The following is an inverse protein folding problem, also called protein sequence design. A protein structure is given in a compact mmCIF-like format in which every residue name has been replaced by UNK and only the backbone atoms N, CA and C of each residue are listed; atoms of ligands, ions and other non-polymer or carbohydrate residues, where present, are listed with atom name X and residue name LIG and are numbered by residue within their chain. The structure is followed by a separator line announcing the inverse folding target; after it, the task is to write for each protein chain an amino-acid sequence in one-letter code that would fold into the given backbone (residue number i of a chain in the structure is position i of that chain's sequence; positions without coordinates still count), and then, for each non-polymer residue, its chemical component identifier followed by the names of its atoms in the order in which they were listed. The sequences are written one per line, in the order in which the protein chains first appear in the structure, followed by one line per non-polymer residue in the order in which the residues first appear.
data_IF_577376553581
#
_entry.id   IF_577376553581
#
_cell.length_a   1.000
_cell.length_b   1.000
_cell.length_c   1.000
_cell.angle_alpha   90.00
_cell.angle_beta   90.00
_cell.angle_gamma   90.00
#
_symmetry.space_group_name_H-M   'P 1'
#
loop_
_entity.id
_entity.type
_entity.pdbx_description
1 polymer ?
#
# COMPACT_ATOMS: atom_id res chain seq x y z
N UNK A 1 0.85 -70.00 17.65
CA UNK A 1 1.73 -70.65 16.87
C UNK A 1 2.56 -69.20 16.81
N UNK A 2 3.33 -69.25 18.06
CA UNK A 2 5.05 -69.13 17.50
C UNK A 2 5.18 -68.29 16.17
N UNK A 3 6.35 -67.32 16.37
CA UNK A 3 7.77 -66.89 16.86
C UNK A 3 7.67 -65.31 16.84
N UNK A 4 8.38 -65.51 17.82
CA UNK A 4 9.43 -63.89 17.86
C UNK A 4 10.31 -63.50 16.51
N UNK A 5 11.10 -62.06 17.14
CA UNK A 5 12.13 -61.93 16.40
C UNK A 5 12.43 -60.33 16.53
N UNK A 6 13.04 -60.17 17.43
CA UNK A 6 13.58 -59.32 17.93
C UNK A 6 15.25 -59.09 17.84
N UNK A 7 15.75 -58.06 17.34
CA UNK A 7 17.14 -56.96 17.78
C UNK A 7 17.71 -56.28 17.35
N UNK A 8 17.89 -55.17 18.19
CA UNK A 8 18.92 -54.02 18.31
C UNK A 8 19.26 -52.89 16.85
N UNK A 9 19.61 -51.71 17.26
CA UNK A 9 20.59 -50.86 17.49
C UNK A 9 22.27 -50.99 16.89
N UNK A 10 22.37 -49.78 16.70
CA UNK A 10 23.68 -49.35 16.57
C UNK A 10 24.04 -47.74 16.03
N UNK A 11 24.45 -46.88 16.61
CA UNK A 11 25.09 -45.68 16.08
C UNK A 11 26.60 -45.78 16.37
N UNK A 12 27.59 -45.32 16.30
CA UNK A 12 27.80 -44.27 15.63
C UNK A 12 29.23 -43.91 14.87
N UNK A 13 29.55 -43.01 14.03
CA UNK A 13 30.92 -42.79 13.71
C UNK A 13 31.47 -41.19 13.37
N UNK A 14 32.36 -40.95 14.07
CA UNK A 14 32.66 -39.01 13.46
C UNK A 14 34.07 -39.70 12.77
N UNK A 15 34.32 -38.57 11.56
CA UNK A 15 35.51 -38.25 10.97
C UNK A 15 35.22 -37.08 10.35
N UNK A 16 36.16 -36.10 10.39
CA UNK A 16 37.24 -35.34 10.89
C UNK A 16 37.63 -35.02 9.40
N UNK A 17 37.94 -33.16 9.90
CA UNK A 17 38.59 -31.96 9.19
C UNK A 17 40.16 -32.76 9.24
N UNK A 18 41.11 -32.16 7.93
CA UNK A 18 41.99 -30.95 8.59
C UNK A 18 42.07 -30.21 7.15
N UNK A 19 42.17 -28.60 7.98
CA UNK A 19 43.13 -27.96 7.65
C UNK A 19 44.68 -28.09 7.01
N UNK A 20 45.24 -27.71 6.55
CA UNK A 20 46.61 -27.20 6.32
C UNK A 20 46.41 -26.81 4.71
N UNK A 21 47.96 -25.96 4.10
CA UNK A 21 48.26 -24.42 5.10
C UNK A 21 49.15 -23.89 3.68
N UNK A 22 49.16 -22.71 3.14
CA UNK A 22 50.04 -22.20 3.15
C UNK A 22 51.27 -21.85 1.62
N UNK A 23 51.70 -21.03 1.30
CA UNK A 23 52.20 -20.46 0.38
C UNK A 23 51.76 -19.91 -0.91
N UNK A 24 51.82 -18.19 -1.40
CA UNK A 24 52.77 -17.47 -1.20
C UNK A 24 53.00 -16.48 -2.01
N UNK A 25 53.83 -15.05 -1.72
CA UNK A 25 54.20 -14.36 -2.61
C UNK A 25 53.66 -12.88 -2.88
N UNK A 26 53.76 -11.81 -1.99
CA UNK A 26 53.47 -10.41 -2.13
C UNK A 26 53.77 -9.80 -3.79
N UNK A 27 52.78 -9.04 -4.48
CA UNK A 27 53.41 -8.33 -5.20
C UNK A 27 52.36 -6.86 -5.29
N UNK A 28 52.78 -6.01 -4.27
CA UNK A 28 51.80 -4.44 -4.96
C UNK A 28 52.25 -4.11 -6.22
N UNK A 29 50.39 -3.95 -7.13
CA UNK A 29 51.21 -2.74 -8.06
C UNK A 29 50.86 -1.33 -7.83
N UNK A 30 51.44 -0.60 -8.42
CA UNK A 30 51.59 0.71 -8.40
C UNK A 30 50.29 2.24 -7.72
N UNK A 31 50.80 3.17 -6.91
CA UNK A 31 50.70 4.21 -6.59
C UNK A 31 50.07 4.63 -7.72
N UNK A 32 48.69 5.03 -8.36
CA UNK A 32 48.61 6.26 -9.38
C UNK A 32 48.12 6.97 -8.79
N UNK A 33 48.63 7.95 -8.22
CA UNK A 33 47.92 9.90 -8.23
C UNK A 33 46.80 9.95 -9.47
N UNK A 34 46.02 9.51 -9.39
CA UNK A 34 44.56 10.04 -10.00
C UNK A 34 44.59 11.42 -9.67
N UNK A 35 45.02 12.33 -10.16
CA UNK A 35 44.32 13.91 -9.56
C UNK A 35 42.79 13.79 -10.20
N UNK A 36 41.74 13.67 -9.65
CA UNK A 36 40.29 13.78 -10.35
C UNK A 36 40.18 15.06 -9.96
N UNK A 37 38.78 15.33 -11.28
CA UNK A 37 38.69 16.84 -11.38
C UNK A 37 38.08 17.53 -9.86
N UNK A 38 37.76 18.05 -9.57
CA UNK A 38 37.41 18.38 -8.32
C UNK A 38 35.69 18.27 -8.51
N UNK A 39 35.00 17.72 -7.36
CA UNK A 39 33.61 17.97 -7.65
C UNK A 39 33.22 19.10 -7.08
N UNK A 40 32.76 20.35 -8.14
CA UNK A 40 31.83 21.28 -7.51
C UNK A 40 31.01 20.49 -6.83
N UNK A 41 30.76 21.82 -5.65
CA UNK A 41 29.69 21.62 -4.76
C UNK A 41 28.49 22.35 -4.80
N UNK A 42 27.28 22.22 -4.60
CA UNK A 42 26.34 23.50 -5.09
C UNK A 42 25.53 22.79 -5.94
N UNK A 43 24.42 21.65 -5.80
CA UNK A 43 23.07 22.34 -6.21
C UNK A 43 22.27 22.61 -4.80
N UNK A 44 21.84 23.51 -4.67
CA UNK A 44 21.17 23.94 -3.99
C UNK A 44 20.12 22.68 -3.65
N UNK A 45 19.53 22.44 -2.56
CA UNK A 45 18.91 21.26 -2.15
C UNK A 45 17.09 22.04 -2.76
N UNK A 46 16.92 21.34 -4.01
CA UNK A 46 15.69 21.15 -4.79
C UNK A 46 14.55 21.03 -2.90
N UNK A 47 13.97 22.46 -3.12
CA UNK A 47 12.75 21.61 -2.04
C UNK A 47 11.96 20.62 -2.33
N UNK A 48 11.86 19.47 -1.32
CA UNK A 48 11.58 18.21 -1.74
C UNK A 48 10.03 17.98 -1.84
N UNK A 49 9.69 18.42 -3.65
CA UNK A 49 8.46 18.09 -3.96
C UNK A 49 7.97 16.80 -3.89
N UNK A 50 6.77 16.70 -3.10
CA UNK A 50 5.99 15.48 -2.62
C UNK A 50 6.13 14.36 -3.89
N UNK A 51 7.12 13.29 -3.68
CA UNK A 51 7.16 12.24 -4.78
C UNK A 51 5.72 11.50 -4.77
N UNK A 52 5.41 11.66 -6.29
CA UNK A 52 3.95 11.44 -6.63
C UNK A 52 4.36 9.67 -6.69
N UNK A 53 3.36 8.81 -6.21
CA UNK A 53 3.42 7.41 -5.80
C UNK A 53 3.43 6.81 -7.75
N UNK A 54 4.13 5.54 -7.90
CA UNK A 54 4.06 4.74 -8.90
C UNK A 54 2.67 4.54 -9.36
N UNK A 55 2.15 4.37 -10.41
CA UNK A 55 0.93 4.38 -11.20
C UNK A 55 0.82 2.82 -11.25
N UNK A 56 -0.40 2.62 -10.57
CA UNK A 56 -0.92 0.97 -10.72
C UNK A 56 -2.00 1.13 -11.32
N UNK A 57 -1.87 0.41 -12.70
CA UNK A 57 -3.13 -0.10 -14.07
C UNK A 57 -3.00 -1.21 -13.94
N UNK A 58 -4.12 -2.08 -13.65
CA UNK A 58 -4.45 -3.16 -13.99
C UNK A 58 -4.26 -3.80 -15.29
N UNK A 59 -3.86 -4.71 -15.78
CA UNK A 59 -3.54 -5.13 -17.01
C UNK A 59 -5.32 -5.29 -18.19
N UNK A 60 -6.53 -5.61 -17.52
CA UNK A 60 -7.26 -5.04 -18.17
C UNK A 60 -7.69 -3.75 -18.54
N UNK A 61 -6.94 -2.86 -17.68
CA UNK A 61 -7.33 -1.54 -18.16
C UNK A 61 -6.15 -0.28 -18.80
N UNK A 62 -5.01 -1.23 -18.88
CA UNK A 62 -3.60 -0.76 -19.29
C UNK A 62 -4.03 -0.69 -20.52
N UNK A 63 -5.01 -1.07 -21.51
CA UNK A 63 -5.18 -0.55 -22.99
C UNK A 63 -5.73 1.00 -23.16
N UNK A 64 -6.31 1.53 -22.19
CA UNK A 64 -6.78 2.94 -22.00
C UNK A 64 -6.44 3.57 -21.06
N UNK A 65 -5.57 3.59 -20.61
CA UNK A 65 -4.88 4.71 -19.57
C UNK A 65 -3.50 5.11 -20.32
N UNK A 66 -3.07 6.32 -20.77
CA UNK A 66 -2.18 6.58 -21.50
C UNK A 66 -0.91 6.51 -20.84
N UNK A 67 0.08 6.75 -20.77
CA UNK A 67 1.42 6.87 -20.17
C UNK A 67 1.46 8.29 -19.42
N UNK A 68 0.76 9.14 -19.64
CA UNK A 68 0.58 10.29 -18.60
C UNK A 68 -0.04 10.12 -17.86
N UNK A 69 -1.30 9.13 -17.53
CA UNK A 69 -1.92 8.93 -17.02
C UNK A 69 -3.07 9.19 -17.10
N UNK A 70 -3.68 9.30 -17.99
CA UNK A 70 -5.19 10.09 -18.56
C UNK A 70 -5.61 8.89 -19.01
N UNK A 71 -7.20 9.13 -18.16
CA UNK A 71 -7.94 7.46 -18.92
C UNK A 71 -8.39 8.01 -20.00
N UNK A 72 -8.63 7.40 -21.01
CA UNK A 72 -9.47 7.21 -21.93
C UNK A 72 -10.39 6.47 -22.09
N UNK A 73 -11.60 7.55 -21.83
CA UNK A 73 -12.96 7.18 -21.65
C UNK A 73 -14.35 8.31 -22.48
N UNK A 74 -15.42 7.66 -22.21
CA UNK A 74 -16.73 8.37 -22.82
C UNK A 74 -16.84 9.80 -22.33
N UNK A 75 -17.23 10.49 -23.00
CA UNK A 75 -17.69 12.13 -22.30
C UNK A 75 -18.84 11.64 -20.98
N UNK A 76 -19.77 11.09 -21.49
CA UNK A 76 -20.50 10.69 -20.17
C UNK A 76 -19.66 10.23 -18.77
N UNK A 77 -18.23 9.17 -18.91
CA UNK A 77 -17.71 9.36 -17.40
C UNK A 77 -16.72 10.32 -17.50
N UNK A 78 -16.26 10.74 -18.66
CA UNK A 78 -15.44 12.28 -18.02
C UNK A 78 -16.37 13.04 -17.14
N UNK A 79 -17.75 13.42 -17.39
CA UNK A 79 -18.34 14.43 -17.09
C UNK A 79 -18.96 13.98 -15.32
N UNK A 80 -18.77 12.30 -15.26
CA UNK A 80 -19.12 12.08 -13.95
C UNK A 80 -18.35 11.89 -13.21
N UNK A 81 -16.99 11.86 -13.22
CA UNK A 81 -15.66 12.00 -12.70
C UNK A 81 -15.53 13.86 -12.00
N UNK A 82 -15.56 14.59 -12.95
CA UNK A 82 -15.84 15.93 -12.84
C UNK A 82 -16.86 16.02 -12.07
N UNK A 83 -18.08 16.03 -12.31
CA UNK A 83 -19.38 15.91 -11.13
C UNK A 83 -19.57 15.50 -9.82
N UNK A 84 -18.56 14.59 -9.73
CA UNK A 84 -18.55 14.00 -8.34
C UNK A 84 -17.09 14.34 -7.19
N UNK A 85 -15.99 15.21 -8.56
CA UNK A 85 -14.86 15.24 -7.97
C UNK A 85 -13.96 14.18 -7.92
N UNK A 86 -14.38 12.98 -8.42
CA UNK A 86 -13.35 11.65 -8.13
C UNK A 86 -12.68 12.00 -9.23
N UNK A 87 -11.08 11.22 -8.84
CA UNK A 87 -10.06 11.11 -9.59
C UNK A 87 -10.15 9.60 -10.21
N UNK A 88 -9.83 9.56 -11.22
CA UNK A 88 -9.05 8.51 -12.14
C UNK A 88 -8.19 7.98 -12.15
N UNK A 89 -6.97 8.66 -11.56
CA UNK A 89 -5.37 8.50 -11.74
C UNK A 89 -4.89 8.64 -10.54
N UNK A 90 -4.39 7.25 -10.15
CA UNK A 90 -3.82 7.18 -8.61
C UNK A 90 -2.57 7.51 -8.60
N UNK A 91 -1.49 7.71 -10.05
CA UNK A 91 -0.75 8.20 -9.68
C UNK A 91 -0.24 9.62 -9.42
N UNK A 92 -1.29 10.37 -9.23
CA UNK A 92 -1.56 11.66 -9.13
C UNK A 92 -1.77 11.99 -7.23
N UNK A 93 -1.61 10.64 -6.78
CA UNK A 93 -1.89 10.29 -5.13
C UNK A 93 0.16 10.67 -4.53
N UNK A 94 0.19 11.25 -3.11
CA UNK A 94 1.40 11.86 -2.56
C UNK A 94 1.91 10.47 -2.07
N UNK A 95 3.05 10.31 -2.30
CA UNK A 95 3.30 8.92 -1.29
C UNK A 95 3.25 9.42 0.82
N UNK A 96 2.97 8.59 1.45
CA UNK A 96 1.71 8.68 2.80
C UNK A 96 3.39 7.98 3.43
N UNK A 97 4.34 8.56 4.18
CA UNK A 97 4.94 8.33 4.94
C UNK A 97 5.28 9.59 6.07
N UNK A 98 4.81 10.22 6.98
CA UNK A 98 4.72 11.24 7.52
C UNK A 98 5.73 11.49 8.55
N UNK A 99 5.81 10.23 9.22
CA UNK A 99 6.80 9.29 10.22
C UNK A 99 7.91 8.49 9.88
N UNK A 100 8.72 8.50 11.06
CA UNK A 100 9.71 7.47 10.58
C UNK A 100 9.55 5.89 11.20
N UNK A 101 8.65 5.98 12.13
CA UNK A 101 7.80 4.79 12.46
C UNK A 101 7.16 4.07 11.36
N UNK A 102 6.12 4.83 10.47
CA UNK A 102 5.55 4.96 9.51
C UNK A 102 6.37 3.88 8.44
N UNK A 103 6.92 4.50 8.13
CA UNK A 103 8.25 4.08 7.10
C UNK A 103 8.72 3.39 7.58
N UNK A 104 9.09 2.49 8.64
CA UNK A 104 9.87 1.07 8.66
C UNK A 104 8.76 0.13 9.37
N UNK A 105 7.55 0.49 9.38
CA UNK A 105 6.24 0.07 9.58
C UNK A 105 6.08 -0.76 8.00
N UNK A 106 5.80 0.26 7.41
CA UNK A 106 5.90 -0.02 5.75
C UNK A 106 6.91 -1.37 5.10
N UNK A 107 8.22 -1.05 5.66
CA UNK A 107 9.42 -1.33 4.96
C UNK A 107 9.19 -2.88 5.75
N UNK A 108 9.16 -2.93 7.11
CA UNK A 108 8.76 -4.43 7.70
C UNK A 108 7.44 -5.25 7.03
N UNK A 109 6.27 -4.56 6.79
CA UNK A 109 5.05 -5.15 5.81
C UNK A 109 5.42 -5.35 4.28
N UNK A 110 6.67 -4.58 4.06
CA UNK A 110 6.45 -4.84 2.19
C UNK A 110 5.26 -3.78 1.81
N UNK A 111 4.88 -2.75 2.79
CA UNK A 111 3.87 -2.33 1.67
C UNK A 111 4.28 -0.67 1.57
N UNK A 112 3.10 0.29 0.78
CA UNK A 112 3.95 1.17 0.41
C UNK A 112 2.33 2.01 0.97
N UNK A 113 1.90 3.28 1.24
CA UNK A 113 1.13 3.96 1.53
C UNK A 113 1.27 5.38 0.66
N UNK A 114 -0.21 5.83 -0.14
CA UNK A 114 -0.11 7.20 -0.87
C UNK A 114 -1.61 7.52 -0.49
N UNK A 115 -1.44 9.30 -0.02
CA UNK A 115 -2.80 9.96 0.43
C UNK A 115 -3.20 10.71 -0.62
N UNK A 116 -4.54 10.97 -0.88
CA UNK A 116 -4.97 12.34 -2.11
C UNK A 116 -6.33 12.71 -1.06
N UNK A 117 -6.57 13.81 -1.21
CA UNK A 117 -7.42 14.70 -0.67
C UNK A 117 -8.58 14.73 -1.52
N UNK A 118 -8.33 14.19 -2.50
CA UNK A 118 -9.53 13.75 -3.85
C UNK A 118 -10.11 12.47 -3.44
N UNK A 119 -10.76 11.61 -3.86
CA UNK A 119 -11.86 10.49 -4.12
C UNK A 119 -11.29 10.10 -4.91
N UNK A 120 -9.92 9.18 -5.32
CA UNK A 120 -9.67 8.12 -6.05
C UNK A 120 -10.17 6.65 -6.49
N UNK A 121 -10.88 6.90 -7.77
CA UNK A 121 -11.18 5.37 -8.10
C UNK A 121 -10.31 4.49 -7.63
N UNK A 122 -11.21 3.01 -7.58
CA UNK A 122 -10.46 1.79 -7.41
C UNK A 122 -9.51 1.65 -8.51
N UNK A 123 -8.07 1.36 -8.68
CA UNK A 123 -7.65 0.88 -10.11
C UNK A 123 -7.90 -0.24 -10.85
N UNK A 124 -8.79 -1.50 -10.33
CA UNK A 124 -9.56 -2.26 -10.76
C UNK A 124 -10.58 -2.21 -11.51
N UNK A 125 -11.25 -0.79 -11.03
CA UNK A 125 -12.92 -0.65 -11.07
C UNK A 125 -12.34 0.32 -12.76
N UNK A 126 -11.27 0.59 -13.50
CA UNK A 126 -10.80 1.45 -13.97
C UNK A 126 -11.81 0.66 -15.74
N UNK A 127 -11.40 -0.57 -15.82
CA UNK A 127 -12.28 -1.05 -16.65
C UNK A 127 -13.59 -1.29 -17.26
N UNK A 128 -14.50 -0.73 -16.16
CA UNK A 128 -16.12 -0.09 -16.50
C UNK A 128 -16.02 1.18 -16.86
N UNK A 129 -15.09 1.76 -16.99
CA UNK A 129 -14.90 2.90 -17.67
C UNK A 129 -14.35 3.01 -19.04
N UNK A 130 -14.51 2.47 -19.87
CA UNK A 130 -13.87 2.17 -20.93
C UNK A 130 -14.20 2.68 -22.30
N UNK A 131 -13.01 3.04 -23.23
CA UNK A 131 -14.08 4.18 -24.45
C UNK A 131 -15.13 3.82 -24.80
N UNK A 132 -15.17 2.46 -25.18
CA UNK A 132 -15.86 1.85 -26.30
C UNK A 132 -17.41 1.98 -24.93
N UNK A 133 -17.48 2.27 -24.12
CA UNK A 133 -18.30 1.79 -22.85
C UNK A 133 -18.63 0.54 -22.50
N UNK A 134 -18.99 0.57 -21.23
CA UNK A 134 -19.28 -0.96 -20.31
C UNK A 134 -20.84 -1.29 -19.91
N UNK A 135 -21.42 -1.97 -20.10
CA UNK A 135 -22.16 -2.38 -20.11
C UNK A 135 -22.77 -2.29 -17.83
N UNK A 136 -21.87 -2.47 -17.60
CA UNK A 136 -21.95 -2.17 -15.92
C UNK A 136 -21.40 -1.24 -15.75
N UNK A 137 -21.39 0.14 -17.01
CA UNK A 137 -20.54 1.46 -15.81
C UNK A 137 -21.72 2.21 -15.35
N UNK A 138 -22.73 2.49 -15.93
CA UNK A 138 -24.01 2.99 -15.25
C UNK A 138 -24.32 2.39 -13.63
N UNK A 139 -24.35 1.40 -13.25
CA UNK A 139 -23.97 0.65 -12.38
C UNK A 139 -23.09 1.13 -10.96
N UNK A 140 -21.73 0.90 -12.06
CA UNK A 140 -20.46 1.31 -10.80
C UNK A 140 -20.47 3.22 -10.69
N UNK A 141 -21.28 3.94 -11.70
CA UNK A 141 -21.52 5.22 -11.27
C UNK A 141 -22.36 5.45 -10.50
N UNK A 142 -23.46 4.64 -10.26
CA UNK A 142 -24.21 4.75 -9.11
C UNK A 142 -23.46 4.64 -7.38
N UNK A 143 -23.21 3.32 -7.45
CA UNK A 143 -21.99 2.98 -6.52
C UNK A 143 -21.27 4.28 -6.43
N UNK A 144 -20.41 4.54 -7.06
CA UNK A 144 -19.41 5.47 -6.71
C UNK A 144 -19.84 6.82 -6.47
N UNK A 145 -20.97 7.46 -6.95
CA UNK A 145 -22.04 8.49 -6.72
C UNK A 145 -22.57 8.63 -5.30
N UNK A 146 -23.12 6.95 -4.57
CA UNK A 146 -23.39 6.94 -3.37
C UNK A 146 -22.10 6.68 -2.68
N UNK A 147 -21.65 6.44 -2.90
CA UNK A 147 -19.77 6.53 -1.97
C UNK A 147 -19.35 7.79 -1.75
N UNK A 148 -19.31 8.59 -2.77
CA UNK A 148 -18.83 9.73 -2.33
C UNK A 148 -19.92 10.74 -1.43
N UNK A 149 -20.78 11.02 -1.58
CA UNK A 149 -21.81 11.20 -0.77
C UNK A 149 -21.65 10.59 0.88
N UNK A 150 -21.68 8.97 1.09
CA UNK A 150 -21.57 8.42 2.42
C UNK A 150 -20.21 8.40 2.71
N UNK A 151 -19.52 8.22 2.03
CA UNK A 151 -17.90 7.89 2.97
C UNK A 151 -16.94 9.56 2.38
N UNK A 152 -16.38 10.12 4.03
CA UNK A 152 -15.62 11.32 3.76
C UNK A 152 -13.92 10.33 3.38
N UNK A 153 -13.86 9.58 3.65
CA UNK A 153 -12.12 8.75 3.53
C UNK A 153 -12.47 7.43 2.71
N UNK A 154 -12.27 7.36 1.73
CA UNK A 154 -11.82 5.72 0.52
C UNK A 154 -10.41 5.27 1.10
N UNK A 155 -10.95 3.96 1.81
CA UNK A 155 -9.57 3.31 2.07
C UNK A 155 -9.35 2.29 0.82
N UNK A 156 -8.23 2.32 -0.11
CA UNK A 156 -7.94 1.21 -1.47
C UNK A 156 -6.93 -0.08 -0.70
N UNK A 157 -6.89 -0.92 -1.67
CA UNK A 157 -5.77 -1.83 -1.35
C UNK A 157 -5.63 -2.57 -2.57
N UNK A 158 -4.85 -2.13 -3.14
CA UNK A 158 -4.03 -3.31 -4.20
C UNK A 158 -2.84 -4.54 -3.54
N UNK A 159 -2.90 -5.07 -3.94
CA UNK A 159 -1.23 -6.29 -3.99
C UNK A 159 -0.72 -6.45 -5.35
N UNK A 160 0.34 -6.47 -5.34
CA UNK A 160 1.75 -6.76 -6.05
C UNK A 160 2.01 -7.94 -5.64
N UNK A 161 2.61 -9.16 -6.50
CA UNK A 161 3.66 -9.99 -6.18
C UNK A 161 2.88 -11.35 -6.33
N UNK A 162 3.88 -12.23 -5.86
CA UNK A 162 3.80 -13.66 -5.75
C UNK A 162 3.31 -14.35 -4.33
N UNK A 163 2.58 -15.10 -4.59
CA UNK A 163 1.86 -15.61 -3.45
C UNK A 163 -0.21 -16.20 -3.98
N UNK A 164 -0.79 -16.86 -3.45
CA UNK A 164 -1.53 -17.67 -3.91
C UNK A 164 -2.73 -16.29 -3.58
N UNK A 165 -3.92 -16.45 -4.29
CA UNK A 165 -5.01 -15.29 -4.08
C UNK A 165 -5.99 -15.17 -3.30
N UNK A 166 -5.68 -15.91 -2.53
CA UNK A 166 -6.56 -16.43 -1.03
C UNK A 166 -5.69 -15.48 0.18
N UNK A 167 -4.38 -15.86 0.11
CA UNK A 167 -3.57 -15.08 0.87
C UNK A 167 -3.79 -13.44 0.23
N UNK A 168 -3.57 -12.64 -0.86
CA UNK A 168 -3.65 -11.66 -0.58
C UNK A 168 -4.80 -10.84 -0.40
N UNK A 169 -6.00 -12.07 -0.43
CA UNK A 169 -7.45 -11.16 -0.26
C UNK A 169 -7.64 -11.00 1.46
N UNK A 170 -7.23 -12.02 1.69
CA UNK A 170 -6.81 -12.32 3.42
C UNK A 170 -6.29 -10.52 3.88
N UNK A 171 -5.16 -10.89 3.17
CA UNK A 171 -4.28 -9.35 3.79
C UNK A 171 -4.61 -8.49 3.71
N UNK A 172 -5.22 -8.37 2.58
CA UNK A 172 -5.80 -7.20 2.34
C UNK A 172 -6.88 -6.56 3.11
N UNK A 173 -7.77 -7.48 3.25
CA UNK A 173 -9.33 -7.04 4.21
C UNK A 173 -8.67 -7.14 5.61
N UNK A 174 -7.46 -7.52 6.29
CA UNK A 174 -6.81 -7.73 7.90
C UNK A 174 -6.71 -6.37 7.46
N UNK A 175 -5.79 -5.84 6.48
CA UNK A 175 -4.82 -4.65 6.79
C UNK A 175 -5.88 -3.33 6.73
N UNK A 176 -7.05 -3.42 5.76
CA UNK A 176 -8.11 -2.66 5.62
C UNK A 176 -8.97 -1.91 6.95
N UNK A 177 -9.10 -3.30 7.67
CA UNK A 177 -10.18 -3.30 8.63
C UNK A 177 -9.48 -3.06 9.88
N UNK A 178 -7.95 -3.25 10.25
CA UNK A 178 -7.44 -2.24 11.15
C UNK A 178 -7.00 -1.09 10.86
N UNK A 179 -7.22 -0.65 10.09
CA UNK A 179 -7.23 0.43 9.70
C UNK A 179 -8.44 1.40 10.13
N UNK A 180 -9.65 0.71 9.53
CA UNK A 180 -10.57 1.18 9.85
C UNK A 180 -11.45 1.02 11.51
N UNK A 181 -10.92 -0.22 12.13
CA UNK A 181 -10.80 0.00 13.45
C UNK A 181 -9.91 0.76 13.95
N UNK A 182 -9.09 1.53 14.15
CA UNK A 182 -8.28 2.13 14.94
C UNK A 182 -8.84 3.51 14.38
N UNK A 183 -8.95 3.78 13.20
CA UNK A 183 -10.17 5.16 12.84
C UNK A 183 -11.19 5.76 13.59
N UNK A 184 -11.98 4.62 13.81
CA UNK A 184 -13.39 4.31 14.36
C UNK A 184 -12.79 4.50 15.89
N UNK A 185 -11.99 3.73 16.51
CA UNK A 185 -11.56 4.54 17.71
C UNK A 185 -11.09 5.50 18.20
N UNK A 186 -10.16 6.03 17.13
CA UNK A 186 -10.22 7.57 17.19
C UNK A 186 -11.35 8.52 17.09
N UNK A 187 -12.09 7.83 16.91
CA UNK A 187 -13.64 8.74 16.92
C UNK A 187 -14.41 9.05 15.41
N UNK A 188 -13.37 8.45 14.44
CA UNK A 188 -13.82 8.51 13.08
C UNK A 188 -14.96 7.46 12.87
N UNK A 189 -16.10 7.65 12.62
CA UNK A 189 -17.28 6.70 12.14
C UNK A 189 -16.80 6.72 10.54
N UNK A 190 -16.88 5.51 10.59
CA UNK A 190 -16.87 4.76 8.72
C UNK A 190 -18.18 4.90 8.16
N UNK A 191 -18.52 5.68 7.52
CA UNK A 191 -19.72 5.67 6.95
C UNK A 191 -20.78 4.01 6.48
N UNK A 192 -20.78 3.35 7.03
CA UNK A 192 -21.07 2.36 7.01
C UNK A 192 -21.91 1.08 8.07
N UNK A 193 -22.12 2.26 9.87
CA UNK A 193 -22.83 1.17 10.51
C UNK A 193 -23.94 1.91 10.74
N UNK A 194 -25.21 0.97 10.77
CA UNK A 194 -26.27 1.53 10.61
C UNK A 194 -26.87 2.17 11.84
N UNK A 195 -27.55 2.38 12.24
CA UNK A 195 -27.61 3.25 13.65
C UNK A 195 -27.94 2.51 14.75
N UNK A 196 -27.41 2.90 15.54
CA UNK A 196 -27.78 2.94 17.05
C UNK A 196 -26.50 3.41 18.17
N UNK A 197 -26.21 4.73 18.65
CA UNK A 197 -26.43 5.43 19.52
C UNK A 197 -26.41 6.78 19.47
N UNK A 198 -27.27 7.14 20.67
CA UNK A 198 -27.03 7.95 21.93
C UNK A 198 -26.63 9.03 20.96
N UNK A 199 -28.05 10.29 20.96
CA UNK A 199 -28.05 11.51 21.00
C UNK A 199 -27.16 12.03 22.22
N UNK A 200 -26.16 12.66 21.85
CA UNK A 200 -25.51 13.36 22.84
C UNK A 200 -24.37 13.80 22.35
N UNK A 201 -24.27 14.51 20.85
CA UNK A 201 -22.65 14.77 20.26
C UNK A 201 -22.87 15.90 19.78
N UNK A 202 -23.46 17.26 19.77
CA UNK A 202 -23.54 18.33 18.62
C UNK A 202 -22.05 19.09 19.17
N UNK A 203 -21.18 18.68 19.93
CA UNK A 203 -19.58 19.06 19.78
C UNK A 203 -18.54 18.08 19.28
N UNK A 204 -19.21 16.98 19.13
CA UNK A 204 -18.17 15.90 18.75
C UNK A 204 -18.71 15.06 16.91
N UNK A 205 -19.38 15.90 16.43
CA UNK A 205 -20.13 15.67 15.58
C UNK A 205 -18.82 16.52 14.56
N UNK A 206 -18.25 17.60 15.12
CA UNK A 206 -17.04 18.53 14.54
C UNK A 206 -15.63 18.05 14.25
N UNK A 207 -15.12 16.62 15.00
CA UNK A 207 -14.08 16.04 14.86
C UNK A 207 -13.95 14.97 14.17
N UNK A 208 -15.53 14.24 14.01
CA UNK A 208 -15.83 13.38 12.96
C UNK A 208 -15.54 13.44 11.72
N UNK A 209 -15.66 14.77 11.22
CA UNK A 209 -15.28 14.74 9.68
C UNK A 209 -14.15 15.47 9.10
N UNK A 210 -13.13 15.51 9.41
CA UNK A 210 -11.98 16.42 8.94
C UNK A 210 -11.53 15.22 7.80
N UNK A 211 -11.22 13.72 7.96
CA UNK A 211 -10.17 13.21 7.14
C UNK A 211 -11.12 13.14 5.50
N UNK A 212 -10.55 13.32 5.00
CA UNK A 212 -11.59 13.16 3.30
C UNK A 212 -10.50 12.96 2.23
N UNK A 213 -10.98 12.29 1.45
CA UNK A 213 -10.07 11.67 0.20
C UNK A 213 -10.11 10.52 0.28
N UNK A 214 -8.86 9.90 -0.06
CA UNK A 214 -8.46 8.49 -0.71
C UNK A 214 -6.86 8.47 0.09
N UNK A 215 -6.96 6.93 1.72
CA UNK A 215 -5.35 6.68 1.29
C UNK A 215 -5.51 5.00 0.35
N UNK A 216 -4.57 5.32 -0.54
CA UNK A 216 -4.16 3.64 -0.56
C UNK A 216 -3.11 3.11 0.11
N UNK A 217 -3.27 1.71 -0.07
CA UNK A 217 -2.49 0.64 0.74
C UNK A 217 -1.38 -0.05 -0.67
N UNK A 218 -0.69 0.28 -1.04
CA UNK A 218 -0.15 -1.06 -1.76
C UNK A 218 0.58 -2.12 -1.18
N UNK A 219 0.17 -3.02 -1.51
CA UNK A 219 0.76 -4.45 -0.53
C UNK A 219 1.79 -4.78 -1.79
N UNK A 220 3.58 -5.03 -1.88
CA UNK A 220 4.40 -5.57 -2.87
C UNK A 220 4.42 -6.90 -2.29
N UNK A 221 4.38 -7.40 -0.92
CA UNK A 221 4.93 -8.71 -0.31
C UNK A 221 3.81 -9.07 0.36
N UNK A 222 2.91 -9.49 0.41
CA UNK A 222 1.36 -10.14 0.55
C UNK A 222 1.81 -11.42 1.36
N UNK A 223 3.09 -12.18 1.64
CA UNK A 223 3.18 -12.83 2.65
C UNK A 223 4.14 -12.48 3.63
N UNK A 224 4.96 -11.60 3.64
CA UNK A 224 5.72 -10.88 4.50
C UNK A 224 4.58 -9.98 5.69
N UNK A 225 3.77 -9.07 5.04
CA UNK A 225 2.18 -8.57 5.53
C UNK A 225 1.52 -9.32 6.11
N UNK A 226 1.25 -10.63 5.47
CA UNK A 226 0.45 -12.15 6.33
C UNK A 226 0.92 -12.48 7.59
N UNK A 227 2.29 -12.31 7.92
CA UNK A 227 2.93 -13.11 9.16
C UNK A 227 2.74 -12.07 10.03
N UNK A 228 3.04 -10.48 9.93
CA UNK A 228 3.12 -9.65 10.90
C UNK A 228 1.81 -8.83 11.41
N UNK A 229 1.73 -8.63 12.73
CA UNK A 229 0.49 -8.17 13.55
C UNK A 229 -0.27 -6.97 12.47
N UNK A 230 -1.56 -6.98 12.36
CA UNK A 230 -2.15 -5.59 11.06
C UNK A 230 -2.88 -4.76 12.76
N UNK A 231 -2.88 -4.69 13.84
CA UNK A 231 -3.15 -3.89 14.59
C UNK A 231 -2.32 -2.93 15.13
N UNK A 232 -1.00 -3.27 14.61
CA UNK A 232 -0.43 -1.83 15.03
C UNK A 232 0.05 -1.19 13.77
N UNK A 233 -0.39 -2.24 12.78
CA UNK A 233 -0.40 -1.13 11.01
C UNK A 233 -1.32 -0.28 11.22
N UNK A 234 -2.37 -0.74 11.90
CA UNK A 234 -4.31 0.18 11.87
C UNK A 234 -3.63 1.56 12.69
N UNK A 235 -3.42 1.22 13.59
CA UNK A 235 -3.05 2.06 14.94
C UNK A 235 -2.05 3.27 14.57
N UNK A 236 -0.85 3.29 14.13
CA UNK A 236 0.20 3.81 13.25
C UNK A 236 -0.45 4.73 12.41
N UNK A 237 -1.00 4.14 11.50
CA UNK A 237 -1.53 4.79 10.17
C UNK A 237 -2.63 5.65 10.25
N UNK A 238 -3.57 5.38 11.19
CA UNK A 238 -4.41 5.75 11.94
C UNK A 238 -4.17 7.38 12.29
N UNK A 239 -3.39 7.03 13.42
CA UNK A 239 -2.63 8.00 14.06
C UNK A 239 -1.74 9.32 12.96
N UNK A 240 -1.31 8.68 12.07
CA UNK A 240 -0.60 9.95 11.07
C UNK A 240 -1.51 10.57 10.51
N UNK A 241 -2.39 9.71 9.57
CA UNK A 241 -3.77 10.17 9.08
C UNK A 241 -4.54 11.42 9.84
N UNK A 242 -4.64 11.52 11.21
CA UNK A 242 -5.13 11.89 12.10
C UNK A 242 -4.62 13.52 11.95
N UNK A 243 -3.09 13.21 12.30
CA UNK A 243 -1.97 14.11 12.41
C UNK A 243 -1.92 15.03 11.00
N UNK A 244 -2.25 14.41 9.70
CA UNK A 244 -1.52 14.90 8.56
C UNK A 244 -2.97 15.28 7.99
N UNK A 245 -3.76 15.27 8.43
CA UNK A 245 -5.39 16.11 7.63
C UNK A 245 -5.49 16.95 8.86
N UNK A 246 -5.64 16.31 10.10
CA UNK A 246 -6.18 17.70 11.66
C UNK A 246 -4.57 18.39 11.22
N UNK A 247 -5.33 19.73 11.47
CA UNK A 247 -4.59 21.13 11.14
C UNK A 247 -3.35 21.03 12.29
#
# INVERSE_FOLDING_TARGET
MDVAGALRRATPSCARVPANRLQGTCRLPPLRFASGPARTPRGKPRADTPRSVKRFVPEEASRFVTPDGRLLTTLENRDFFLEHGIEPDNGRMTRFAPTSELSRLCADLGTALAYSPRHVIHPHDLRYFEPRGHPLAVQKRSQYAAKARRQPLWIMTTSAGAGAAVVRTLTQRRLTRSVYEALDALGYRSAGGDGGGGANMADEANKANKIRGTLWIAIHQPLKAASQPAERFGRVVAQALAKHCGL
#
